data_IF_170989785707
#
_entry.id   IF_170989785707
#
_cell.length_a   1.000
_cell.length_b   1.000
_cell.length_c   1.000
_cell.angle_alpha   90.00
_cell.angle_beta   90.00
_cell.angle_gamma   90.00
#
_symmetry.space_group_name_H-M   'P 1'
#
loop_
_entity.id
_entity.type
_entity.pdbx_description
1 polymer ?
#
# COMPACT_ATOMS: atom_id res chain seq x y z
N UNK A 1 4.07 3.17 26.91
CA UNK A 1 5.45 2.08 28.22
C UNK A 1 6.72 1.67 27.44
N UNK A 2 7.64 1.77 28.38
CA UNK A 2 8.92 1.38 27.70
C UNK A 2 8.85 -0.42 27.56
N UNK A 3 7.68 -1.00 27.93
CA UNK A 3 7.37 -2.68 28.16
C UNK A 3 7.32 -3.06 26.74
N UNK A 4 6.92 -2.78 25.86
CA UNK A 4 7.17 -2.62 24.53
C UNK A 4 7.71 -2.12 23.20
N UNK A 5 8.71 -0.99 23.78
CA UNK A 5 10.19 -0.98 23.01
C UNK A 5 11.33 -1.29 23.50
N UNK A 6 11.28 -2.87 23.52
CA UNK A 6 12.73 -3.47 24.05
C UNK A 6 13.03 -3.49 22.93
N UNK A 7 14.51 -2.64 23.02
CA UNK A 7 15.76 -2.85 22.00
C UNK A 7 16.46 -3.78 22.11
N UNK A 8 15.81 -5.46 21.26
CA UNK A 8 16.01 -6.31 21.64
C UNK A 8 16.64 -6.47 20.19
N UNK A 9 18.01 -6.91 19.59
CA UNK A 9 18.80 -6.88 18.38
C UNK A 9 17.67 -8.03 17.33
N UNK A 10 17.58 -8.84 18.12
CA UNK A 10 16.41 -9.92 17.14
C UNK A 10 15.17 -9.61 16.87
N UNK A 11 14.39 -8.76 17.08
CA UNK A 11 13.21 -7.81 17.20
C UNK A 11 13.42 -7.25 15.73
N UNK A 12 14.74 -6.62 15.73
CA UNK A 12 14.99 -6.00 14.86
C UNK A 12 14.95 -6.14 13.18
N UNK A 13 15.80 -7.58 13.33
CA UNK A 13 15.62 -8.65 12.01
C UNK A 13 13.65 -8.70 11.55
N UNK A 14 13.19 -9.26 12.38
CA UNK A 14 12.11 -9.40 11.76
C UNK A 14 11.08 -7.76 11.76
N UNK A 15 11.27 -6.70 11.88
CA UNK A 15 11.22 -5.51 11.28
C UNK A 15 11.50 -5.16 10.18
N UNK A 16 13.19 -5.50 10.20
CA UNK A 16 13.68 -4.86 8.91
C UNK A 16 13.08 -5.91 7.41
N UNK A 17 13.04 -7.19 7.72
CA UNK A 17 12.57 -8.51 6.72
C UNK A 17 10.94 -7.76 6.54
N UNK A 18 10.16 -7.38 7.27
CA UNK A 18 8.58 -6.89 7.05
C UNK A 18 8.68 -5.55 6.08
N UNK A 19 9.63 -4.65 6.61
CA UNK A 19 9.80 -3.30 5.91
C UNK A 19 10.42 -3.16 4.36
N UNK A 20 11.18 -4.64 3.74
CA UNK A 20 11.66 -4.82 2.97
C UNK A 20 10.68 -5.16 1.83
N UNK A 21 9.66 -6.38 2.61
CA UNK A 21 8.43 -7.33 1.63
C UNK A 21 7.32 -6.09 1.52
N UNK A 22 7.21 -5.36 2.40
CA UNK A 22 5.92 -3.85 2.44
C UNK A 22 6.56 -3.47 1.16
N UNK A 23 7.90 -2.81 0.98
CA UNK A 23 8.67 -1.94 -0.16
C UNK A 23 8.84 -2.53 -0.65
N UNK A 24 8.72 -3.94 -1.43
CA UNK A 24 8.83 -4.74 -2.47
C UNK A 24 7.50 -4.42 -3.37
N UNK A 25 6.05 -4.82 -2.57
CA UNK A 25 5.15 -5.33 -2.77
C UNK A 25 4.35 -3.35 -3.13
N UNK A 26 4.80 -2.72 -2.70
CA UNK A 26 4.93 -1.49 -2.97
C UNK A 26 5.20 -0.93 -4.42
N UNK A 27 6.19 -1.17 -4.53
CA UNK A 27 7.29 -1.02 -5.69
C UNK A 27 6.39 -1.67 -7.00
N UNK A 28 5.69 -3.22 -6.66
CA UNK A 28 5.56 -3.71 -7.68
C UNK A 28 3.89 -3.23 -7.63
N UNK A 29 3.08 -2.90 -7.39
CA UNK A 29 2.00 -2.15 -7.03
C UNK A 29 1.69 -0.69 -7.61
N UNK A 30 2.65 -0.23 -7.46
CA UNK A 30 2.90 1.42 -8.20
C UNK A 30 3.13 1.31 -9.69
N UNK A 31 4.37 0.16 -9.54
CA UNK A 31 4.71 -0.09 -11.45
C UNK A 31 3.58 -0.50 -11.96
N UNK A 32 2.28 -1.30 -11.28
CA UNK A 32 0.68 -2.03 -11.81
C UNK A 32 0.24 -0.66 -12.52
N UNK A 33 0.03 -0.20 -11.42
CA UNK A 33 -1.06 1.03 -11.69
C UNK A 33 -0.39 1.98 -12.04
N UNK A 34 0.75 2.37 -12.93
CA UNK A 34 1.33 3.45 -14.16
C UNK A 34 0.69 2.64 -15.27
N UNK A 35 1.08 1.26 -15.52
CA UNK A 35 1.29 0.36 -16.37
C UNK A 35 -0.35 0.66 -16.83
N UNK A 36 -1.67 0.70 -15.96
CA UNK A 36 -2.83 0.67 -15.98
C UNK A 36 -3.62 1.68 -16.35
N UNK A 37 -3.03 2.39 -15.62
CA UNK A 37 -3.14 4.46 -16.27
C UNK A 37 -2.68 4.16 -18.00
N UNK A 38 -1.44 4.13 -18.08
CA UNK A 38 -1.09 3.73 -19.65
C UNK A 38 -1.50 3.42 -20.54
N UNK A 39 -2.27 2.34 -19.91
CA UNK A 39 -3.26 1.09 -21.65
C UNK A 39 -4.29 1.98 -21.30
N UNK A 40 -5.38 2.78 -20.20
CA UNK A 40 -6.49 3.40 -20.09
C UNK A 40 -6.37 4.63 -20.82
N UNK A 41 -5.05 5.14 -20.86
CA UNK A 41 -4.99 6.32 -21.57
C UNK A 41 -4.68 6.51 -23.29
N UNK A 42 -4.17 5.18 -23.59
CA UNK A 42 -4.06 4.77 -24.67
C UNK A 42 -5.01 3.96 -25.64
N UNK A 43 -6.12 3.37 -25.19
CA UNK A 43 -7.86 3.32 -25.48
C UNK A 43 -8.22 3.91 -26.42
N UNK A 44 -8.54 5.00 -25.39
CA UNK A 44 -9.49 6.48 -26.12
C UNK A 44 -8.33 7.11 -27.52
N UNK A 45 -7.24 6.82 -27.37
CA UNK A 45 -6.17 7.83 -28.31
C UNK A 45 -6.03 6.80 -29.52
N UNK A 46 -6.02 5.37 -29.06
CA UNK A 46 -5.83 4.81 -30.25
C UNK A 46 -7.74 4.97 -31.53
N UNK A 47 -8.94 4.87 -30.46
CA UNK A 47 -9.64 4.89 -31.43
C UNK A 47 -10.30 6.30 -31.92
N UNK A 48 -9.62 7.42 -31.65
CA UNK A 48 -9.08 8.74 -31.89
C UNK A 48 -8.48 8.64 -33.30
N UNK A 49 -7.43 8.35 -33.52
CA UNK A 49 -6.69 7.99 -34.41
C UNK A 49 -7.76 6.96 -35.61
N UNK A 50 -8.21 6.24 -35.60
CA UNK A 50 -9.27 5.03 -36.17
C UNK A 50 -10.65 6.26 -36.78
N UNK A 51 -10.42 7.34 -36.08
CA UNK A 51 -11.48 8.41 -36.59
C UNK A 51 -13.26 7.77 -36.23
N UNK A 52 -13.15 6.96 -35.30
CA UNK A 52 -14.30 6.18 -34.76
C UNK A 52 -14.41 7.45 -33.33
N UNK A 53 -15.76 7.21 -33.08
CA UNK A 53 -16.88 8.01 -32.21
C UNK A 53 -16.02 7.77 -30.81
N UNK A 54 -15.71 8.25 -29.87
CA UNK A 54 -15.13 7.61 -28.62
C UNK A 54 -15.98 8.64 -27.82
N UNK A 55 -17.26 7.18 -27.58
CA UNK A 55 -18.11 7.53 -26.17
C UNK A 55 -17.39 7.29 -24.82
N UNK A 56 -17.04 8.45 -24.65
CA UNK A 56 -16.99 8.49 -22.96
C UNK A 56 -17.94 7.81 -22.12
N UNK A 57 -17.69 6.91 -20.74
CA UNK A 57 -18.36 6.51 -19.94
C UNK A 57 -19.12 7.60 -19.70
N UNK A 58 -18.39 8.67 -19.20
CA UNK A 58 -19.27 9.52 -18.55
C UNK A 58 -20.53 10.43 -19.50
N UNK A 59 -21.48 11.31 -19.11
CA UNK A 59 -22.83 12.01 -19.83
C UNK A 59 -21.57 13.13 -19.38
N UNK A 60 -21.45 13.99 -20.71
CA UNK A 60 -20.81 15.34 -20.91
C UNK A 60 -22.32 15.89 -21.37
N UNK A 61 -22.23 17.17 -20.56
CA UNK A 61 -23.47 18.23 -21.51
C UNK A 61 -23.00 18.93 -23.14
N UNK A 62 -22.08 18.22 -23.77
CA UNK A 62 -21.51 18.89 -24.52
C UNK A 62 -20.93 17.90 -25.33
N UNK A 63 -20.57 17.92 -26.86
CA UNK A 63 -20.42 17.13 -27.92
C UNK A 63 -18.98 16.56 -27.62
N UNK A 64 -18.49 15.31 -26.88
CA UNK A 64 -17.27 15.44 -27.08
C UNK A 64 -16.73 15.11 -28.22
N UNK A 65 -16.88 15.05 -29.40
CA UNK A 65 -16.60 14.19 -30.86
C UNK A 65 -16.16 15.87 -31.65
N UNK A 66 -16.68 16.95 -30.83
CA UNK A 66 -16.55 18.01 -31.97
C UNK A 66 -14.61 18.77 -31.28
N UNK A 67 -13.92 19.43 -31.74
CA UNK A 67 -12.77 20.14 -31.73
C UNK A 67 -13.45 21.63 -31.22
N UNK A 68 -13.11 22.00 -30.14
CA UNK A 68 -11.80 21.57 -29.29
C UNK A 68 -12.40 20.74 -28.07
N UNK A 69 -13.71 20.61 -27.49
CA UNK A 69 -13.87 20.02 -26.67
C UNK A 69 -13.71 18.80 -26.53
N UNK A 70 -13.14 17.98 -27.73
CA UNK A 70 -12.29 16.28 -27.00
C UNK A 70 -11.57 16.26 -26.74
N UNK A 71 -10.50 17.74 -26.59
CA UNK A 71 -8.87 17.58 -26.06
C UNK A 71 -9.48 17.90 -24.33
N UNK A 72 -10.31 18.76 -23.98
CA UNK A 72 -10.91 18.88 -22.63
C UNK A 72 -11.65 17.66 -22.13
N UNK A 73 -12.19 17.44 -22.57
CA UNK A 73 -13.11 16.00 -22.11
C UNK A 73 -11.83 15.06 -21.97
N UNK A 74 -10.88 14.39 -23.08
CA UNK A 74 -9.87 13.67 -22.61
C UNK A 74 -8.94 14.45 -21.81
N UNK A 75 -8.31 15.59 -21.55
CA UNK A 75 -7.49 15.46 -20.40
C UNK A 75 -8.52 15.61 -19.20
N UNK A 76 -9.49 15.72 -19.18
CA UNK A 76 -10.29 15.46 -17.82
C UNK A 76 -10.89 14.01 -17.00
N UNK A 77 -10.71 13.35 -17.95
CA UNK A 77 -10.57 12.29 -17.74
C UNK A 77 -9.34 11.67 -17.92
N UNK A 78 -8.32 11.73 -18.11
CA UNK A 78 -7.43 11.43 -17.77
C UNK A 78 -7.12 11.99 -16.09
N UNK A 79 -6.91 12.98 -16.01
CA UNK A 79 -6.77 13.30 -14.92
C UNK A 79 -7.63 13.05 -13.28
N UNK A 80 -8.90 12.55 -13.88
CA UNK A 80 -9.83 11.85 -13.24
C UNK A 80 -9.47 10.34 -12.96
N UNK A 81 -8.95 9.66 -13.62
CA UNK A 81 -8.33 8.16 -14.06
C UNK A 81 -7.17 7.99 -13.22
N UNK A 82 -6.30 8.96 -13.46
CA UNK A 82 -5.30 9.08 -12.56
C UNK A 82 -5.12 9.06 -10.96
N UNK A 83 -6.39 10.36 -10.82
CA UNK A 83 -6.28 10.57 -9.19
C UNK A 83 -7.00 9.10 -8.72
N UNK A 84 -7.67 9.11 -9.68
CA UNK A 84 -8.17 7.58 -9.16
C UNK A 84 -7.74 6.54 -8.60
N UNK A 85 -6.93 6.49 -9.82
CA UNK A 85 -5.38 5.11 -9.69
C UNK A 85 -4.62 5.66 -8.59
N UNK A 86 -4.29 6.67 -8.02
CA UNK A 86 -3.28 7.02 -7.24
C UNK A 86 -4.33 6.39 -5.63
N UNK A 87 -5.30 7.27 -5.43
CA UNK A 87 -6.00 7.30 -4.55
C UNK A 87 -6.10 5.67 -4.02
N UNK A 88 -6.50 4.67 -5.16
CA UNK A 88 -6.60 3.28 -4.78
C UNK A 88 -5.19 2.93 -4.69
N UNK A 89 -4.37 2.55 -4.70
CA UNK A 89 -3.06 2.50 -4.79
C UNK A 89 -2.43 2.40 -3.49
N UNK A 90 -2.88 4.39 -2.46
CA UNK A 90 -2.27 4.32 -1.74
C UNK A 90 -3.34 3.58 -0.64
N UNK A 91 -4.38 3.63 -0.67
CA UNK A 91 -5.14 2.81 0.23
C UNK A 91 -4.73 1.19 0.16
N UNK A 92 -4.41 0.58 -0.75
CA UNK A 92 -3.84 -0.64 -0.69
C UNK A 92 -2.58 -0.64 0.10
N UNK A 93 -1.94 0.24 -0.31
CA UNK A 93 -0.36 0.60 -0.02
C UNK A 93 -0.05 0.77 1.80
N UNK A 94 -1.27 1.71 1.64
CA UNK A 94 -1.62 1.86 3.68
C UNK A 94 -2.10 0.57 3.95
N UNK A 95 -3.55 -0.21 3.84
CA UNK A 95 -3.88 -1.32 3.94
C UNK A 95 -2.04 -2.52 4.43
N UNK A 96 -1.65 -2.69 3.31
CA UNK A 96 -0.80 -3.63 3.68
C UNK A 96 0.37 -3.04 4.57
N UNK A 97 0.59 -1.98 4.68
CA UNK A 97 1.64 -1.27 5.63
C UNK A 97 1.12 -1.30 7.04
N UNK A 98 -0.16 -1.53 7.42
CA UNK A 98 -0.98 -1.60 8.87
C UNK A 98 -0.85 -2.92 9.14
N UNK A 99 -1.13 -4.01 7.54
CA UNK A 99 -1.20 -5.55 8.04
C UNK A 99 0.15 -6.03 8.52
N UNK A 100 1.26 -5.67 7.93
CA UNK A 100 2.93 -5.77 8.19
C UNK A 100 3.01 -5.32 9.75
N UNK A 101 2.53 -4.06 10.08
CA UNK A 101 3.08 -3.98 11.44
C UNK A 101 1.69 -4.43 11.95
N UNK A 102 0.81 -4.94 12.25
CA UNK A 102 -0.35 -5.95 13.08
C UNK A 102 0.62 -7.26 12.81
N UNK A 103 1.08 -8.28 12.01
CA UNK A 103 2.57 -9.37 11.83
C UNK A 103 3.03 -8.88 12.88
N UNK A 104 4.14 -7.83 12.80
CA UNK A 104 5.10 -7.35 13.23
C UNK A 104 4.95 -7.58 15.01
N UNK A 105 3.83 -6.40 15.13
CA UNK A 105 3.20 -6.66 16.82
C UNK A 105 2.68 -8.17 17.60
N UNK A 106 2.08 -8.77 16.60
CA UNK A 106 1.93 -10.18 16.69
C UNK A 106 2.99 -10.95 16.90
N UNK A 107 4.21 -11.20 15.92
CA UNK A 107 4.97 -11.72 16.46
C UNK A 107 6.27 -11.55 17.46
N UNK A 108 6.34 -10.05 17.94
CA UNK A 108 7.05 -9.71 18.90
C UNK A 108 5.88 -10.90 20.49
N UNK A 109 4.90 -10.06 20.26
CA UNK A 109 3.82 -10.90 21.58
C UNK A 109 4.02 -12.05 21.74
N UNK A 110 4.16 -13.12 20.56
CA UNK A 110 4.29 -14.40 20.41
C UNK A 110 5.92 -14.76 21.27
N UNK A 111 6.57 -14.20 21.07
CA UNK A 111 8.03 -14.17 21.42
C UNK A 111 8.33 -13.95 22.96
N UNK A 112 7.41 -12.81 23.33
CA UNK A 112 7.73 -12.59 24.68
C UNK A 112 7.03 -13.45 25.75
N UNK A 113 5.38 -14.39 25.32
CA UNK A 113 5.04 -15.45 25.81
C UNK A 113 6.02 -16.71 25.52
N UNK A 114 6.49 -16.52 24.89
CA UNK A 114 7.85 -18.16 24.69
C UNK A 114 8.60 -18.34 25.84
N UNK A 115 8.77 -16.88 26.16
CA UNK A 115 9.51 -16.51 27.12
C UNK A 115 9.35 -16.11 28.47
N UNK A 116 8.37 -16.30 28.34
CA UNK A 116 7.63 -15.33 29.82
C UNK A 116 8.31 -16.43 30.58
N UNK A 117 7.86 -17.63 30.55
CA UNK A 117 7.96 -18.71 31.67
C UNK A 117 9.45 -18.86 31.75
N UNK A 118 10.70 -18.84 31.17
CA UNK A 118 11.97 -18.76 31.61
C UNK A 118 12.23 -17.46 32.02
N UNK A 119 11.68 -16.36 31.69
CA UNK A 119 11.92 -14.77 32.68
C UNK A 119 11.10 -14.91 34.03
N UNK A 120 9.74 -15.55 34.44
CA UNK A 120 9.24 -15.52 35.59
C UNK A 120 10.03 -16.78 36.64
N UNK A 121 10.86 -17.75 36.10
CA UNK A 121 11.90 -18.33 36.82
C UNK A 121 12.73 -17.81 37.08
N UNK A 122 13.34 -16.98 36.15
CA UNK A 122 14.92 -16.01 36.57
C UNK A 122 14.36 -15.29 38.02
N UNK A 123 13.66 -14.24 37.40
CA UNK A 123 12.46 -13.35 38.36
C UNK A 123 12.51 -14.01 40.31
N UNK A 124 12.24 -15.40 39.57
CA UNK A 124 11.39 -16.10 41.26
C UNK A 124 13.32 -16.27 41.62
N UNK A 125 14.28 -16.55 40.59
CA UNK A 125 15.46 -17.17 41.57
C UNK A 125 16.18 -16.00 42.14
N UNK A 126 16.11 -15.16 41.73
CA UNK A 126 16.69 -13.65 41.67
C UNK A 126 15.91 -13.34 42.73
N UNK A 127 14.41 -13.83 43.59
CA UNK A 127 13.84 -13.09 44.54
C UNK A 127 14.02 -13.86 45.79
N UNK A 128 14.31 -15.11 45.42
CA UNK A 128 15.19 -16.04 46.62
C UNK A 128 16.32 -16.03 46.58
N UNK A 129 16.88 -15.58 46.15
CA UNK A 129 18.49 -15.22 46.49
C UNK A 129 18.65 -13.92 47.48
N UNK A 130 17.83 -13.06 47.28
CA UNK A 130 17.67 -11.83 48.36
C UNK A 130 17.59 -12.05 49.85
N UNK A 131 17.59 -13.02 50.30
CA UNK A 131 16.90 -13.75 51.49
C UNK A 131 18.05 -14.39 52.36
#
# INVERSE_FOLDING_TARGET
GPLFNQKKPEHREFLLEAIRQAKVLLRGFNIAAVFTCLLWALYPVILYVQRKPVEFAIWLPFDANLSPQFYFAIFYVWVQTSWLAFSNTSMDAFATSFLVQSKAQLSILRLDLEHVVEKSKEEAVETSGDF
#
